data_IF_186096131851
#
_entry.id   IF_186096131851
#
_cell.length_a   1.000
_cell.length_b   1.000
_cell.length_c   1.000
_cell.angle_alpha   90.00
_cell.angle_beta   90.00
_cell.angle_gamma   90.00
#
_symmetry.space_group_name_H-M   'P 1'
#
loop_
_entity.id
_entity.type
_entity.pdbx_description
1 polymer ?
#
# COMPACT_ATOMS: atom_id res chain seq x y z
N UNK A 1 3.89 -15.77 0.74
CA UNK A 1 4.37 -16.99 0.49
C UNK A 1 6.11 -16.92 -0.57
N UNK A 2 6.58 -15.58 -0.88
CA UNK A 2 8.01 -15.58 -1.20
C UNK A 2 8.59 -15.18 0.04
N UNK A 3 8.25 -15.00 0.69
CA UNK A 3 8.82 -13.94 2.53
C UNK A 3 9.70 -15.28 2.85
N UNK A 4 8.57 -16.33 3.24
CA UNK A 4 9.09 -17.53 3.97
C UNK A 4 9.82 -18.38 2.47
N UNK A 5 10.13 -18.68 1.89
CA UNK A 5 10.64 -18.97 0.75
C UNK A 5 12.59 -18.79 0.64
N UNK A 6 12.17 -17.38 0.74
CA UNK A 6 14.00 -16.44 0.61
C UNK A 6 13.82 -16.04 1.81
N UNK A 7 15.51 -15.85 1.94
CA UNK A 7 16.23 -15.10 3.24
C UNK A 7 16.99 -13.84 2.67
N UNK A 8 17.25 -14.01 1.86
CA UNK A 8 18.05 -12.52 1.46
C UNK A 8 17.59 -11.79 0.49
N UNK A 9 16.69 -12.05 -0.52
CA UNK A 9 15.92 -11.01 -1.92
C UNK A 9 14.72 -10.28 -0.84
N UNK A 10 14.88 -8.97 -1.27
CA UNK A 10 14.02 -8.05 -0.95
C UNK A 10 12.39 -8.07 -1.79
N UNK A 11 11.52 -7.45 -0.88
CA UNK A 11 9.99 -7.92 -1.19
C UNK A 11 9.39 -6.88 -1.38
N UNK A 12 9.36 -6.49 -2.62
CA UNK A 12 8.38 -4.94 -3.03
C UNK A 12 6.99 -5.28 -3.32
N UNK A 13 6.50 -4.02 -3.07
CA UNK A 13 4.71 -4.16 -3.87
C UNK A 13 4.95 -3.53 -5.20
N UNK A 14 4.64 -4.00 -6.25
CA UNK A 14 4.59 -3.60 -7.91
C UNK A 14 3.33 -3.24 -8.35
N UNK A 15 2.74 -2.71 -7.78
CA UNK A 15 2.62 -1.26 -6.95
C UNK A 15 1.32 -1.46 -6.01
N UNK A 16 1.14 -1.03 -4.81
CA UNK A 16 0.10 -0.76 -3.47
C UNK A 16 -0.79 0.65 -4.42
N UNK A 17 -1.93 -0.17 -4.46
CA UNK A 17 -2.91 0.94 -5.03
C UNK A 17 -3.56 1.63 -3.39
N UNK A 18 -3.22 2.60 -3.53
CA UNK A 18 -3.65 3.72 -1.70
C UNK A 18 -4.94 4.21 -1.87
N UNK A 19 -5.33 4.64 -3.21
CA UNK A 19 -6.64 5.51 -2.74
C UNK A 19 -7.55 4.59 -2.09
N UNK A 20 -8.19 5.35 -1.07
CA UNK A 20 -9.04 4.56 0.10
C UNK A 20 -10.35 4.07 -0.76
N UNK A 21 -11.28 4.37 -1.64
CA UNK A 21 -12.12 3.39 -2.26
C UNK A 21 -11.38 2.07 -2.47
N UNK A 22 -10.38 1.62 -2.71
CA UNK A 22 -9.22 0.69 -3.37
C UNK A 22 -8.89 -0.26 -1.64
N UNK A 23 -8.27 0.98 -1.39
CA UNK A 23 -7.56 -0.02 -0.40
C UNK A 23 -7.72 1.47 1.20
N UNK A 24 -8.09 0.76 2.10
CA UNK A 24 -8.14 1.72 3.33
C UNK A 24 -7.19 1.79 4.25
N UNK A 25 -6.48 3.08 4.21
CA UNK A 25 -4.91 3.22 5.01
C UNK A 25 -4.86 2.49 5.83
N UNK A 26 -5.54 2.27 6.74
CA UNK A 26 -5.26 0.98 8.21
C UNK A 26 -4.66 -0.07 7.67
N UNK A 27 -6.02 -0.69 6.84
CA UNK A 27 -5.35 -1.74 5.77
C UNK A 27 -3.79 -2.21 5.32
N UNK A 28 -3.69 -0.94 5.06
CA UNK A 28 -2.58 -0.92 3.74
C UNK A 28 -1.58 -1.09 5.22
N UNK A 29 -1.17 -0.31 6.40
CA UNK A 29 -0.31 -0.72 7.32
C UNK A 29 -0.18 -2.15 7.67
N UNK A 30 -1.71 -2.30 8.11
CA UNK A 30 -1.44 -4.03 8.74
C UNK A 30 -0.80 -5.00 7.66
N UNK A 31 -0.97 -5.06 6.47
CA UNK A 31 -0.42 -5.96 5.10
C UNK A 31 1.00 -5.26 5.09
N UNK A 32 1.22 -4.00 5.08
CA UNK A 32 3.07 -3.88 5.02
C UNK A 32 3.87 -4.46 6.63
N UNK A 33 3.11 -3.96 7.36
CA UNK A 33 3.95 -4.30 8.97
C UNK A 33 3.96 -5.96 9.21
N UNK A 34 2.66 -6.65 8.40
CA UNK A 34 2.69 -7.89 8.53
C UNK A 34 3.67 -8.46 7.32
N UNK A 35 4.04 -7.92 6.01
CA UNK A 35 4.76 -8.63 5.33
C UNK A 35 6.19 -8.17 6.08
N UNK A 36 6.40 -7.01 6.37
CA UNK A 36 7.76 -6.55 7.51
C UNK A 36 7.65 -7.31 8.52
N UNK A 37 7.24 -7.92 9.30
CA UNK A 37 7.25 -9.22 10.61
C UNK A 37 7.77 -10.57 9.83
N UNK A 38 6.90 -10.96 9.11
CA UNK A 38 7.31 -12.56 8.24
C UNK A 38 8.48 -12.43 7.61
N UNK A 39 8.41 -11.45 6.76
CA UNK A 39 10.01 -10.99 6.43
C UNK A 39 11.48 -10.96 7.32
N UNK A 40 11.38 -10.63 8.47
CA UNK A 40 12.38 -9.58 8.96
C UNK A 40 13.16 -8.79 8.21
N UNK A 41 12.03 -7.57 7.65
CA UNK A 41 12.70 -6.35 7.70
C UNK A 41 12.94 -6.41 6.27
N UNK A 42 12.85 -7.68 5.12
CA UNK A 42 12.93 -7.11 3.67
C UNK A 42 11.75 -6.74 3.03
N UNK A 43 10.67 -6.05 3.81
CA UNK A 43 9.49 -5.64 2.93
C UNK A 43 9.69 -4.34 2.40
N UNK A 44 9.21 -4.26 0.80
CA UNK A 44 9.24 -2.60 0.31
C UNK A 44 7.97 -2.16 0.33
N UNK A 45 7.96 -0.92 0.52
CA UNK A 45 6.48 -0.31 0.73
C UNK A 45 6.42 1.01 -0.61
N UNK A 46 6.39 -0.33 -1.92
CA UNK A 46 6.22 0.38 -3.34
C UNK A 46 4.57 0.79 -2.76
N UNK A 47 4.40 2.06 -3.83
CA UNK A 47 2.97 2.58 -3.88
C UNK A 47 2.72 3.14 -4.99
N UNK A 48 1.31 3.35 -5.30
CA UNK A 48 0.52 3.72 -6.66
C UNK A 48 -0.74 4.85 -6.81
N UNK A 49 -0.31 5.36 -7.53
CA UNK A 49 -1.84 6.62 -7.35
C UNK A 49 -2.89 5.69 -7.87
N UNK A 50 -2.55 5.06 -8.75
CA UNK A 50 -3.08 3.84 -10.21
C UNK A 50 -2.90 4.88 -11.47
N UNK A 51 -3.62 3.88 -12.25
CA UNK A 51 -3.35 4.88 -14.08
C UNK A 51 -4.09 4.11 -14.79
N UNK A 52 -4.92 2.62 -14.63
CA UNK A 52 -5.38 2.53 -16.00
C UNK A 52 -7.16 2.94 -15.47
N UNK A 53 -8.05 2.88 -16.89
CA UNK A 53 -9.35 3.64 -16.82
C UNK A 53 -10.34 2.13 -16.20
N UNK A 54 -9.69 1.26 -16.32
CA UNK A 54 -10.09 0.17 -15.90
C UNK A 54 -10.40 -0.01 -14.48
N UNK A 55 -8.76 -0.07 -14.05
CA UNK A 55 -9.09 0.30 -12.46
C UNK A 55 -9.58 1.37 -11.68
N UNK A 56 -9.43 2.58 -11.92
CA UNK A 56 -10.21 3.47 -11.55
C UNK A 56 -11.58 2.98 -11.56
N UNK A 57 -12.36 3.24 -13.01
CA UNK A 57 -13.75 2.72 -13.37
C UNK A 57 -14.06 2.03 -12.37
N UNK A 58 -13.61 0.86 -11.34
CA UNK A 58 -13.77 -0.12 -11.09
C UNK A 58 -14.27 0.01 -9.00
N UNK A 59 -13.40 1.36 -9.04
CA UNK A 59 -13.63 1.59 -7.70
C UNK A 59 -14.59 3.09 -7.59
N UNK A 60 -14.88 3.47 -9.22
CA UNK A 60 -15.69 5.31 -9.29
C UNK A 60 -14.75 5.81 -8.57
N UNK A 61 -13.34 5.65 -9.11
CA UNK A 61 -12.88 6.78 -8.56
C UNK A 61 -12.23 7.57 -9.81
N UNK A 62 -12.45 9.19 -9.60
CA UNK A 62 -12.55 10.62 -10.56
C UNK A 62 -11.26 10.36 -10.65
N UNK A 63 -10.64 10.55 -11.83
CA UNK A 63 -9.21 10.73 -12.50
C UNK A 63 -8.17 11.55 -11.64
N UNK A 64 -9.50 12.44 -11.61
CA UNK A 64 -8.85 13.94 -11.15
C UNK A 64 -8.43 13.86 -9.39
N UNK A 65 -9.31 13.36 -8.97
CA UNK A 65 -8.83 12.99 -7.29
C UNK A 65 -8.06 12.13 -6.87
N UNK A 66 -7.63 11.10 -7.94
CA UNK A 66 -6.69 9.60 -7.58
C UNK A 66 -5.47 9.98 -6.97
N UNK A 67 -4.64 11.18 -7.32
CA UNK A 67 -3.48 11.85 -6.69
C UNK A 67 -3.64 12.54 -5.31
N UNK A 68 -5.11 13.22 -4.89
CA UNK A 68 -5.09 14.07 -3.60
C UNK A 68 -5.39 12.41 -2.96
N UNK A 69 -6.11 11.37 -3.46
CA UNK A 69 -6.38 10.46 -2.44
C UNK A 69 -5.18 9.37 -2.29
N UNK A 70 -4.57 9.44 -2.90
CA UNK A 70 -2.63 8.26 -2.72
C UNK A 70 -2.10 9.10 -2.07
N UNK A 71 -2.29 10.89 -1.91
CA UNK A 71 -1.37 11.30 -1.00
C UNK A 71 -1.83 11.82 0.32
N UNK A 72 -3.12 11.56 0.44
CA UNK A 72 -3.84 11.07 1.92
C UNK A 72 -3.22 9.86 2.40
N UNK A 73 -3.98 8.80 1.50
CA UNK A 73 -3.75 7.53 2.06
C UNK A 73 -2.11 7.17 2.72
N UNK A 74 -1.47 7.95 1.77
CA UNK A 74 0.14 7.51 1.99
C UNK A 74 0.87 7.96 3.24
N UNK A 75 -0.17 9.12 3.51
CA UNK A 75 -0.06 9.87 4.68
C UNK A 75 -0.30 8.99 6.14
N UNK A 76 -1.88 8.76 5.98
CA UNK A 76 -2.33 8.09 7.45
C UNK A 76 -1.61 6.74 7.14
N UNK A 77 -1.22 5.93 6.21
CA UNK A 77 -0.86 4.82 6.42
C UNK A 77 0.86 4.94 7.29
N UNK A 78 1.32 5.29 6.83
CA UNK A 78 2.54 5.90 7.69
C UNK A 78 2.15 6.21 9.09
N UNK A 79 1.41 7.03 9.33
CA UNK A 79 0.85 7.96 10.66
C UNK A 79 0.71 6.56 11.60
N UNK A 80 -0.36 5.31 10.90
CA UNK A 80 -0.31 3.88 11.70
C UNK A 80 0.74 3.43 11.71
N UNK A 81 1.50 3.42 11.29
CA UNK A 81 2.88 2.62 11.28
C UNK A 81 3.77 3.39 12.32
N UNK A 82 3.50 4.82 12.52
CA UNK A 82 4.69 5.87 13.51
C UNK A 82 4.07 5.92 14.96
N UNK A 83 2.81 6.43 14.64
CA UNK A 83 2.26 7.12 15.94
C UNK A 83 1.45 5.87 17.00
N UNK A 84 1.32 6.49 17.82
CA UNK A 84 0.53 5.28 18.89
C UNK A 84 -0.82 6.12 19.62
N UNK A 85 -1.81 4.95 19.21
CA UNK A 85 -3.02 5.66 19.25
C UNK A 85 -3.47 6.76 20.16
#
# INVERSE_FOLDING_TARGET
AASQRTKNIRLGFGVMHLPPPINHPARIAERVATLDHLSNGRGEFGTGEGSSVAELGGFNIDPADKRAQWEEALEVSIRCMTETP
#
